data_IF_421582036644
#
_entry.id   IF_421582036644
#
_cell.length_a   1.000
_cell.length_b   1.000
_cell.length_c   1.000
_cell.angle_alpha   90.00
_cell.angle_beta   90.00
_cell.angle_gamma   90.00
#
_symmetry.space_group_name_H-M   'P 1'
#
loop_
_entity.id
_entity.type
_entity.pdbx_description
1 polymer ?
#
# COMPACT_ATOMS: atom_id res chain seq x y z
N UNK A 1 21.64 -0.84 2.96
CA UNK A 1 20.94 -1.80 1.76
C UNK A 1 19.77 -2.68 2.14
N UNK A 2 18.25 -2.24 2.07
CA UNK A 2 17.62 -3.17 2.80
C UNK A 2 17.96 -4.53 1.68
N UNK A 3 17.31 -5.74 2.54
CA UNK A 3 17.68 -6.68 2.04
C UNK A 3 16.20 -7.47 1.20
N UNK A 4 16.33 -7.64 0.23
CA UNK A 4 15.02 -8.50 -0.20
C UNK A 4 14.84 -9.42 0.36
N UNK A 5 13.39 -9.78 0.56
CA UNK A 5 12.63 -10.99 1.53
C UNK A 5 11.82 -11.39 0.26
N UNK A 6 11.84 -12.47 -0.35
CA UNK A 6 11.21 -13.25 -1.31
C UNK A 6 10.18 -14.34 -0.23
N UNK A 7 8.65 -13.66 -0.65
CA UNK A 7 7.59 -14.78 0.65
C UNK A 7 6.50 -15.54 -0.63
N UNK A 8 6.42 -16.44 -0.48
CA UNK A 8 5.61 -17.20 -1.67
C UNK A 8 4.02 -17.16 -0.71
N UNK A 9 3.08 -17.08 -1.72
CA UNK A 9 1.93 -16.95 -1.03
C UNK A 9 0.71 -17.91 -2.56
N UNK A 10 0.08 -18.95 -1.98
CA UNK A 10 -0.78 -19.20 -2.82
C UNK A 10 -2.10 -18.72 -2.05
N UNK A 11 -3.23 -18.82 -3.03
CA UNK A 11 -4.53 -18.31 -2.60
C UNK A 11 -5.60 -18.97 -3.88
N UNK A 12 -6.81 -19.26 -3.43
CA UNK A 12 -7.69 -19.14 -4.91
C UNK A 12 -7.54 -17.80 -5.39
N UNK A 13 -8.25 -17.60 -6.44
CA UNK A 13 -8.70 -16.30 -7.02
C UNK A 13 -9.69 -15.87 -6.06
N UNK A 14 -10.52 -16.11 -5.71
CA UNK A 14 -11.66 -15.36 -4.49
C UNK A 14 -11.29 -15.00 -3.46
N UNK A 15 -9.86 -15.48 -2.69
CA UNK A 15 -8.96 -15.01 -1.68
C UNK A 15 -7.85 -14.04 -1.66
N UNK A 16 -7.60 -13.84 -2.98
CA UNK A 16 -6.82 -13.17 -3.67
C UNK A 16 -7.34 -11.67 -3.54
N UNK A 17 -8.39 -11.66 -4.64
CA UNK A 17 -9.43 -10.70 -4.99
C UNK A 17 -9.63 -9.80 -3.96
N UNK A 18 -10.56 -10.80 -2.40
CA UNK A 18 -10.89 -10.37 -1.52
C UNK A 18 -9.43 -9.80 -0.50
N UNK A 19 -8.10 -10.53 -0.76
CA UNK A 19 -7.62 -9.54 0.11
C UNK A 19 -7.02 -8.17 -0.13
N UNK A 20 -6.73 -8.37 -1.65
CA UNK A 20 -6.74 -6.72 -2.45
C UNK A 20 -8.15 -5.96 -2.29
N UNK A 21 -8.93 -6.29 -1.97
CA UNK A 21 -10.20 -5.11 -2.04
C UNK A 21 -9.90 -4.97 -0.63
N UNK A 22 -9.86 -5.53 0.78
CA UNK A 22 -9.19 -5.18 1.97
C UNK A 22 -8.24 -4.52 2.17
N UNK A 23 -7.11 -4.85 1.57
CA UNK A 23 -5.46 -4.23 1.54
C UNK A 23 -6.14 -2.52 0.90
N UNK A 24 -6.73 -2.50 -0.23
CA UNK A 24 -6.89 -0.69 -0.74
C UNK A 24 -7.79 -0.27 0.23
N UNK A 25 -8.72 -1.00 0.41
CA UNK A 25 -9.85 -0.12 1.37
C UNK A 25 -8.95 0.16 2.84
N UNK A 26 -8.09 -0.15 3.73
CA UNK A 26 -7.13 0.08 4.69
C UNK A 26 -6.07 1.20 3.90
N UNK A 27 -5.59 0.77 2.96
CA UNK A 27 -4.37 1.76 2.68
C UNK A 27 -5.04 3.38 2.26
N UNK A 28 -6.99 3.27 1.72
CA UNK A 28 -6.82 4.50 1.67
C UNK A 28 -7.17 4.99 2.86
N UNK A 29 -7.85 4.73 3.85
CA UNK A 29 -8.14 4.99 5.29
C UNK A 29 -7.09 5.64 5.93
N UNK A 30 -5.58 4.82 5.99
CA UNK A 30 -4.36 5.07 6.62
C UNK A 30 -4.15 6.72 5.56
N UNK A 31 -4.06 6.62 4.47
CA UNK A 31 -3.91 7.61 4.10
C UNK A 31 -4.47 9.01 4.33
N UNK A 32 -5.71 8.70 4.44
CA UNK A 32 -6.70 9.67 4.95
C UNK A 32 -6.61 10.43 6.32
N UNK A 33 -6.20 9.48 6.96
CA UNK A 33 -5.92 9.69 8.23
C UNK A 33 -4.70 10.73 8.60
N UNK A 34 -3.43 10.09 8.14
CA UNK A 34 -2.33 10.41 7.94
C UNK A 34 -2.05 12.29 6.90
N UNK A 35 -2.71 12.10 5.92
CA UNK A 35 -3.01 13.39 5.42
C UNK A 35 -3.06 13.91 6.06
N UNK A 36 -3.75 14.43 6.88
CA UNK A 36 -4.20 15.52 7.82
C UNK A 36 -3.20 15.67 8.98
N UNK A 37 -2.23 14.81 9.86
CA UNK A 37 -1.40 14.54 10.55
C UNK A 37 -0.93 15.77 10.32
N UNK A 38 -0.02 16.80 11.71
CA UNK A 38 0.32 17.89 11.98
C UNK A 38 1.70 17.49 10.83
N UNK A 39 2.44 16.07 11.09
CA UNK A 39 3.61 15.81 10.65
C UNK A 39 3.89 15.84 9.13
N UNK A 40 2.37 15.84 8.28
CA UNK A 40 2.07 15.70 6.67
C UNK A 40 1.48 16.68 6.04
N UNK A 41 0.56 17.78 7.06
CA UNK A 41 0.03 18.58 6.34
C UNK A 41 0.63 19.97 5.87
N UNK A 42 1.94 20.00 6.72
CA UNK A 42 3.07 20.92 6.23
C UNK A 42 4.01 21.02 5.40
N UNK A 43 3.66 19.02 4.76
CA UNK A 43 4.33 19.24 3.23
C UNK A 43 3.31 19.55 2.13
N UNK A 44 4.27 20.15 1.45
CA UNK A 44 3.32 20.64 -0.66
C UNK A 44 2.76 19.02 -0.62
N UNK A 45 1.69 19.34 -1.18
CA UNK A 45 0.09 18.51 -1.39
C UNK A 45 1.21 17.04 -2.82
N UNK A 46 1.50 17.89 -3.77
CA UNK A 46 2.56 17.09 -4.74
C UNK A 46 3.04 15.90 -4.13
N UNK A 47 3.87 15.88 -2.92
CA UNK A 47 4.91 15.58 -2.35
C UNK A 47 4.35 14.71 -0.96
N UNK A 48 3.29 15.17 -0.65
CA UNK A 48 2.51 14.69 0.63
C UNK A 48 2.84 12.77 0.61
N UNK A 49 2.18 12.27 -0.27
CA UNK A 49 1.75 11.20 -0.55
C UNK A 49 2.98 10.17 -0.31
N UNK A 50 4.08 10.48 -1.56
CA UNK A 50 5.62 9.75 -1.41
C UNK A 50 6.23 10.39 0.08
N UNK A 51 6.14 11.07 0.54
CA UNK A 51 6.48 11.71 2.10
C UNK A 51 6.18 10.54 3.15
N UNK A 52 4.62 10.19 3.25
CA UNK A 52 3.72 9.47 3.80
C UNK A 52 4.02 8.10 3.93
N UNK A 53 4.17 7.48 2.59
CA UNK A 53 4.94 6.20 1.99
C UNK A 53 6.30 5.78 2.51
N UNK A 54 7.32 6.50 2.24
CA UNK A 54 8.79 6.67 2.94
C UNK A 54 8.80 6.63 4.22
N UNK A 55 8.05 7.61 4.76
CA UNK A 55 8.41 7.80 6.47
C UNK A 55 7.16 6.46 7.14
N UNK A 56 6.43 5.71 6.22
CA UNK A 56 5.96 4.37 7.07
C UNK A 56 6.42 3.30 6.03
N UNK A 57 6.97 2.35 6.82
CA UNK A 57 7.49 1.24 6.33
C UNK A 57 6.24 0.40 5.79
N UNK A 58 5.16 0.07 6.61
CA UNK A 58 3.97 -0.60 6.56
C UNK A 58 3.04 -0.32 5.43
N UNK A 59 2.94 1.00 5.58
CA UNK A 59 2.22 1.63 4.31
C UNK A 59 2.92 1.34 2.96
N UNK A 60 4.19 1.74 2.40
CA UNK A 60 5.32 0.96 1.55
C UNK A 60 4.96 -0.19 1.75
N UNK A 61 5.06 -0.90 2.18
CA UNK A 61 4.85 -2.65 2.38
C UNK A 61 3.32 -3.03 1.88
N UNK A 62 2.25 -2.43 2.46
CA UNK A 62 1.05 -2.55 1.71
C UNK A 62 0.99 -1.41 0.41
N UNK A 63 1.59 -1.08 0.22
CA UNK A 63 1.42 -0.52 -1.54
C UNK A 63 1.85 -1.66 -2.20
N UNK A 64 3.10 -2.25 -1.92
CA UNK A 64 3.81 -3.35 -2.81
C UNK A 64 3.12 -4.31 -2.68
N UNK A 65 2.66 -5.01 -1.78
CA UNK A 65 2.06 -5.99 -1.71
C UNK A 65 0.10 -5.67 -2.19
N UNK A 66 -0.34 -4.66 -2.40
CA UNK A 66 -1.52 -4.13 -3.69
C UNK A 66 -0.83 -4.43 -4.70
N UNK A 67 0.10 -4.02 -5.56
CA UNK A 67 0.63 -3.96 -6.90
C UNK A 67 0.78 -5.21 -6.95
N UNK A 68 1.57 -6.28 -6.57
CA UNK A 68 1.71 -7.74 -6.41
C UNK A 68 0.68 -8.71 -6.93
N UNK A 69 -0.28 -8.10 -5.77
CA UNK A 69 -2.27 -8.89 -5.98
C UNK A 69 -2.58 -8.64 -7.73
N UNK A 70 -2.19 -7.22 -7.87
CA UNK A 70 -2.86 -6.87 -8.46
C UNK A 70 -2.10 -7.46 -10.18
N UNK A 71 -0.83 -7.60 -10.04
CA UNK A 71 -0.36 -8.57 -11.12
C UNK A 71 -0.46 -9.65 -11.07
N UNK A 72 -0.78 -10.31 -9.93
CA UNK A 72 -0.83 -11.58 -10.00
C UNK A 72 -2.45 -12.02 -10.27
N UNK A 73 -3.32 -11.34 -9.99
CA UNK A 73 -4.78 -11.36 -10.57
C UNK A 73 -5.06 -10.75 -12.19
N UNK A 74 -3.90 -9.89 -12.77
CA UNK A 74 -4.07 -9.64 -14.07
C UNK A 74 -4.84 -8.46 -13.70
N UNK A 75 -5.12 -7.87 -12.78
CA UNK A 75 -6.10 -6.90 -12.62
C UNK A 75 -5.08 -4.99 -12.64
N UNK A 76 -4.41 -4.79 -13.96
CA UNK A 76 -3.57 -4.14 -14.36
C UNK A 76 -4.41 -2.23 -14.81
N UNK A 77 -5.84 -2.36 -14.00
CA UNK A 77 -6.61 -1.11 -13.93
C UNK A 77 -6.01 -0.37 -12.74
#
# INVERSE_FOLDING_TARGET
MEKPVFVPMQMSQRHASALLEQLRQQFRQQLQDLWWCDDFSRVPETQRLNTIITSRPHIAAQRIAIGALKAALGTNQ
#
